data_IF_219396161522
#
_entry.id   IF_219396161522
#
_cell.length_a   1.000
_cell.length_b   1.000
_cell.length_c   1.000
_cell.angle_alpha   90.00
_cell.angle_beta   90.00
_cell.angle_gamma   90.00
#
_symmetry.space_group_name_H-M   'P 1'
#
loop_
_entity.id
_entity.type
_entity.pdbx_description
1 polymer ?
#
# COMPACT_ATOMS: atom_id res chain seq x y z
N UNK A 1 8.94 -8.38 11.14
CA UNK A 1 9.59 -6.37 10.22
C UNK A 1 8.23 -5.72 9.41
N UNK A 2 7.90 -4.69 9.36
CA UNK A 2 6.75 -4.02 8.79
C UNK A 2 7.02 -4.16 7.58
N UNK A 3 5.64 -4.15 6.69
CA UNK A 3 6.21 -4.15 5.26
C UNK A 3 4.78 -2.97 4.39
N UNK A 4 4.93 -2.41 3.65
CA UNK A 4 4.14 -1.55 2.96
C UNK A 4 3.48 -2.06 1.95
N UNK A 5 2.47 -1.84 1.16
CA UNK A 5 2.13 -1.30 0.07
C UNK A 5 0.98 -0.35 -0.13
N UNK A 6 0.98 0.05 -1.28
CA UNK A 6 -0.07 1.17 -1.40
C UNK A 6 -1.30 0.23 -2.88
N UNK A 7 -2.44 0.15 -2.83
CA UNK A 7 -3.45 -0.52 -3.32
C UNK A 7 -4.39 0.67 -4.54
N UNK A 8 -4.87 0.77 -5.61
CA UNK A 8 -5.39 1.43 -6.26
C UNK A 8 -6.40 0.72 -6.51
N UNK A 9 -7.33 1.07 -6.64
CA UNK A 9 -8.30 0.38 -8.04
C UNK A 9 -8.20 -0.67 -8.95
N UNK A 10 -7.31 -0.15 -9.53
CA UNK A 10 -6.47 -0.59 -10.91
C UNK A 10 -5.48 -0.85 -10.82
N UNK A 11 -4.85 -0.60 -9.59
CA UNK A 11 -3.30 -1.22 -10.01
C UNK A 11 -2.55 -1.78 -8.18
N UNK A 12 -2.25 -2.55 -8.13
CA UNK A 12 -1.66 -2.88 -6.80
C UNK A 12 -0.03 -2.75 -6.72
N UNK A 13 0.56 -1.68 -5.14
CA UNK A 13 1.92 -2.00 -5.34
C UNK A 13 2.75 -3.27 -4.92
N UNK A 14 3.52 -3.32 -4.52
CA UNK A 14 4.56 -4.29 -3.73
C UNK A 14 4.48 -4.42 -2.73
N UNK A 15 4.69 -4.76 -1.50
CA UNK A 15 5.05 -5.26 -0.52
C UNK A 15 6.83 -4.40 -0.38
N UNK A 16 7.04 -3.23 0.02
CA UNK A 16 8.30 -2.86 0.48
C UNK A 16 8.61 -2.97 1.97
N UNK A 17 9.95 -2.78 2.35
CA UNK A 17 10.11 -2.87 4.14
C UNK A 17 10.18 -1.25 4.69
N UNK A 18 10.25 -0.37 3.70
CA UNK A 18 9.83 1.26 4.14
C UNK A 18 8.45 1.64 3.43
N UNK A 19 8.55 2.42 4.67
CA UNK A 19 6.79 3.54 3.79
C UNK A 19 7.55 4.30 3.00
N UNK A 20 8.42 5.27 3.04
CA UNK A 20 8.97 5.90 1.78
C UNK A 20 9.48 5.83 0.80
N UNK A 21 9.53 3.97 0.66
CA UNK A 21 9.61 3.37 -0.50
C UNK A 21 8.68 3.12 -1.37
N UNK A 22 7.47 2.44 -0.05
CA UNK A 22 6.37 2.48 -0.71
C UNK A 22 5.65 3.59 -1.39
N UNK A 23 5.76 4.52 -0.96
CA UNK A 23 5.28 6.28 -0.90
C UNK A 23 5.56 6.49 -2.69
N UNK A 24 7.01 6.52 -2.77
CA UNK A 24 7.13 6.74 -4.51
C UNK A 24 7.14 5.99 -5.04
N UNK A 25 7.19 4.22 -5.19
CA UNK A 25 6.69 3.86 -5.75
C UNK A 25 4.72 3.71 -6.29
N UNK A 26 4.69 4.50 -4.84
CA UNK A 26 2.44 4.60 -5.07
C UNK A 26 2.23 5.93 -6.28
N UNK A 27 3.58 6.51 -5.42
CA UNK A 27 3.71 7.93 -7.30
C UNK A 27 3.93 7.34 -8.48
N UNK A 28 4.48 6.79 -8.41
CA UNK A 28 5.13 6.08 -9.99
C UNK A 28 3.56 5.30 -10.52
N UNK A 29 2.56 4.69 -9.78
CA UNK A 29 1.79 3.93 -10.26
C UNK A 29 0.41 4.61 -10.36
N UNK A 30 0.67 6.09 -9.43
CA UNK A 30 -0.73 6.94 -9.67
C UNK A 30 -1.66 6.49 -8.94
N UNK A 31 -1.17 6.22 -7.88
CA UNK A 31 -1.34 5.43 -5.68
C UNK A 31 -1.51 7.37 -5.33
N UNK A 32 -0.93 8.31 -5.81
CA UNK A 32 -1.12 9.29 -4.95
C UNK A 32 0.06 10.42 -5.67
N UNK A 33 0.17 11.55 -4.83
CA UNK A 33 1.20 12.74 -4.65
C UNK A 33 2.26 12.58 -3.91
N UNK A 34 3.51 12.32 -4.22
CA UNK A 34 4.42 12.78 -3.27
C UNK A 34 5.06 14.37 -3.04
N UNK A 35 4.72 15.36 -2.60
CA UNK A 35 5.34 16.19 -2.70
C UNK A 35 6.59 16.34 -2.51
N UNK A 36 7.57 16.45 -2.76
CA UNK A 36 8.93 16.70 -2.82
C UNK A 36 9.45 17.49 -2.09
N UNK A 37 8.85 18.58 -1.75
CA UNK A 37 9.55 20.60 -1.13
C UNK A 37 8.45 20.06 0.87
N UNK A 38 7.78 19.08 0.75
CA UNK A 38 7.39 18.99 2.12
C UNK A 38 7.29 17.69 2.58
N UNK A 39 7.51 16.67 2.27
CA UNK A 39 8.41 14.89 2.06
C UNK A 39 6.39 14.53 2.20
N UNK A 40 5.40 15.38 2.26
CA UNK A 40 4.28 14.45 2.48
C UNK A 40 3.68 13.74 1.00
N UNK A 41 3.49 12.40 1.44
CA UNK A 41 2.33 11.86 1.14
C UNK A 41 1.21 12.17 0.58
N UNK A 42 0.23 12.26 -0.55
CA UNK A 42 -1.84 12.67 -0.56
C UNK A 42 -2.10 11.24 -1.26
N UNK A 43 -2.23 10.54 -0.38
CA UNK A 43 -3.01 9.52 -1.26
C UNK A 43 -4.42 9.74 -2.40
N UNK A 44 -4.80 9.16 -3.25
CA UNK A 44 -5.66 9.70 -4.28
C UNK A 44 -7.13 9.17 -3.81
N UNK A 45 -8.24 9.57 -4.03
CA UNK A 45 -9.73 9.04 -3.78
C UNK A 45 -9.26 7.33 -4.26
N UNK A 46 -9.73 6.57 -3.01
CA UNK A 46 -9.84 5.22 -3.52
C UNK A 46 -8.31 4.20 -3.25
N UNK A 47 -6.78 5.09 -2.76
CA UNK A 47 -5.75 4.68 -2.57
C UNK A 47 -5.55 4.05 -1.01
N UNK A 48 -5.91 2.97 -1.02
CA UNK A 48 -5.22 2.47 0.17
C UNK A 48 -3.74 2.00 0.37
N UNK A 49 -3.59 2.66 1.99
CA UNK A 49 -2.23 1.92 2.74
C UNK A 49 -2.64 0.56 3.36
N UNK A 50 -1.94 -0.14 2.95
CA UNK A 50 -1.76 -1.78 3.63
C UNK A 50 -0.69 -2.13 3.96
N UNK A 51 -0.47 -1.98 5.75
CA UNK A 51 0.55 -2.77 6.62
C UNK A 51 0.46 -4.06 6.88
N UNK A 52 1.38 -4.67 6.23
CA UNK A 52 1.80 -6.05 6.59
C UNK A 52 2.62 -6.26 7.96
N UNK A 53 2.75 -7.42 8.73
CA UNK A 53 3.62 -7.90 9.52
C UNK A 53 4.42 -8.68 8.53
N UNK A 54 5.68 -9.10 8.31
CA UNK A 54 6.38 -10.16 7.95
C UNK A 54 6.09 -11.18 8.40
N UNK A 55 5.93 -11.30 9.61
CA UNK A 55 5.46 -12.53 10.60
C UNK A 55 4.57 -12.92 9.88
N UNK A 56 3.09 -12.05 9.18
CA UNK A 56 2.09 -12.18 9.04
C UNK A 56 1.60 -12.81 8.01
N UNK A 57 2.37 -13.87 7.32
CA UNK A 57 2.42 -15.07 6.09
C UNK A 57 1.83 -16.01 6.60
N UNK A 58 0.21 -15.67 6.75
CA UNK A 58 -0.82 -16.54 6.59
C UNK A 58 -1.84 -16.24 6.27
N UNK A 59 -2.29 -15.62 5.32
CA UNK A 59 -3.71 -15.80 3.97
C UNK A 59 -4.48 -16.61 4.50
N UNK A 60 -6.23 -16.99 4.22
CA UNK A 60 -6.40 -15.73 3.84
C UNK A 60 -7.80 -15.20 4.75
N UNK A 61 -8.27 -14.16 4.69
CA UNK A 61 -9.96 -13.69 4.89
C UNK A 61 -10.63 -13.44 3.75
N UNK A 62 -10.34 -14.18 2.77
CA UNK A 62 -11.22 -14.66 1.52
C UNK A 62 -11.78 -15.98 2.24
N UNK A 63 -12.55 -16.06 3.25
CA UNK A 63 -13.68 -17.20 3.73
C UNK A 63 -15.13 -16.50 3.48
N UNK A 64 -15.59 -17.20 2.36
CA UNK A 64 -17.04 -16.81 2.05
C UNK A 64 -17.56 -17.22 3.10
N UNK A 65 -18.32 -16.12 3.65
CA UNK A 65 -19.94 -16.52 4.23
C UNK A 65 -20.20 -17.49 3.28
N UNK A 66 -20.48 -18.76 3.53
CA UNK A 66 -21.37 -20.14 3.23
C UNK A 66 -22.43 -20.07 4.50
N UNK A 67 -23.54 -19.56 4.90
CA UNK A 67 -24.51 -19.60 5.81
C UNK A 67 -25.61 -20.19 5.01
#
# INVERSE_FOLDING_TARGET
MKRYRFVTPHRTGKWYSDLQTAQRHACEIGAGFLDGMTGKFVAYVETMLEVGNADDVTGPKDQALAA
#
